data_IF_207192086369
#
_entry.id   IF_207192086369
#
_cell.length_a   1.000
_cell.length_b   1.000
_cell.length_c   1.000
_cell.angle_alpha   90.00
_cell.angle_beta   90.00
_cell.angle_gamma   90.00
#
_symmetry.space_group_name_H-M   'P 1'
#
loop_
_entity.id
_entity.type
_entity.pdbx_description
1 polymer ?
#
# COMPACT_ATOMS: atom_id res chain seq x y z
N UNK A 1 -23.94 14.52 -4.72
CA UNK A 1 -23.37 13.73 -4.67
C UNK A 1 -22.97 13.31 -6.64
N UNK A 2 -21.44 13.22 -6.79
CA UNK A 2 -21.05 13.16 -7.70
C UNK A 2 -22.11 11.15 -8.80
N UNK A 3 -22.60 10.89 -7.52
CA UNK A 3 -23.29 9.95 -8.41
C UNK A 3 -24.60 9.99 -7.22
N UNK A 4 -25.61 9.14 -8.06
CA UNK A 4 -26.75 8.49 -6.97
C UNK A 4 -26.23 7.40 -6.08
N UNK A 5 -26.95 6.93 -5.07
CA UNK A 5 -26.55 6.04 -3.84
C UNK A 5 -26.24 4.72 -4.76
N UNK A 6 -27.21 4.16 -5.17
CA UNK A 6 -26.65 3.10 -6.11
C UNK A 6 -25.02 3.15 -6.60
N UNK A 7 -25.29 3.74 -7.85
CA UNK A 7 -23.81 4.18 -8.25
C UNK A 7 -22.89 4.44 -7.29
N UNK A 8 -23.01 5.06 -6.49
CA UNK A 8 -21.64 5.72 -5.41
C UNK A 8 -21.26 4.52 -4.28
N UNK A 9 -22.19 3.35 -4.40
CA UNK A 9 -21.68 2.45 -3.71
C UNK A 9 -20.64 1.75 -4.67
N UNK A 10 -21.29 1.12 -6.11
CA UNK A 10 -20.62 0.37 -7.05
C UNK A 10 -18.97 0.89 -7.42
N UNK A 11 -19.13 2.44 -7.32
CA UNK A 11 -17.73 2.67 -8.42
C UNK A 11 -16.40 3.04 -6.93
N UNK A 12 -18.03 3.48 -5.20
CA UNK A 12 -16.65 3.06 -4.59
C UNK A 12 -16.47 1.69 -4.35
N UNK A 13 -16.88 0.73 -4.19
CA UNK A 13 -16.28 -0.84 -3.87
C UNK A 13 -15.67 -1.49 -5.15
N UNK A 14 -15.87 -0.31 -6.09
CA UNK A 14 -15.10 -1.25 -7.55
C UNK A 14 -13.65 -0.72 -7.60
N UNK A 15 -13.49 0.83 -7.04
CA UNK A 15 -12.56 1.02 -7.28
C UNK A 15 -11.44 0.88 -6.18
N UNK A 16 -12.05 1.26 -4.61
CA UNK A 16 -11.31 0.01 -3.30
C UNK A 16 -10.75 -1.32 -3.67
N UNK A 17 -11.67 -2.07 -4.23
CA UNK A 17 -11.31 -3.22 -4.44
C UNK A 17 -9.73 -3.44 -5.79
N UNK A 18 -10.37 -3.05 -6.53
CA UNK A 18 -8.99 -2.75 -7.74
C UNK A 18 -8.13 -2.22 -7.33
N UNK A 19 -7.80 -0.94 -6.43
CA UNK A 19 -6.57 -0.15 -6.09
C UNK A 19 -5.85 -0.85 -4.52
N UNK A 20 -6.95 -1.63 -3.28
CA UNK A 20 -6.37 -2.79 -2.51
C UNK A 20 -5.64 -3.94 -3.15
N UNK A 21 -5.99 -4.11 -4.47
CA UNK A 21 -5.93 -5.67 -4.35
C UNK A 21 -4.27 -5.37 -6.04
N UNK A 22 -4.12 -4.19 -6.17
CA UNK A 22 -3.07 -3.72 -6.88
C UNK A 22 -3.42 -4.05 -8.56
N UNK A 23 -5.04 -4.46 -8.85
CA UNK A 23 -5.46 -4.70 -10.01
C UNK A 23 -5.50 -3.85 -10.98
N UNK A 24 -5.10 -2.08 -10.82
CA UNK A 24 -5.17 -1.49 -11.89
C UNK A 24 -6.48 -0.95 -12.79
N UNK A 25 -7.62 -0.94 -12.06
CA UNK A 25 -8.82 -0.87 -12.71
C UNK A 25 -9.14 0.35 -12.12
N UNK A 26 -9.58 1.57 -13.27
CA UNK A 26 -10.11 2.60 -12.70
C UNK A 26 -11.13 3.29 -13.36
N UNK A 27 -12.46 3.46 -12.66
CA UNK A 27 -13.23 4.54 -13.88
C UNK A 27 -12.78 5.29 -14.05
N UNK A 28 -13.83 6.52 -15.00
CA UNK A 28 -12.88 6.99 -15.89
C UNK A 28 -13.17 8.29 -15.11
N UNK A 29 -13.63 8.61 -14.04
CA UNK A 29 -13.89 10.09 -13.18
C UNK A 29 -13.06 9.99 -12.28
N UNK A 30 -12.41 8.92 -12.01
CA UNK A 30 -11.72 9.14 -10.65
C UNK A 30 -10.77 9.68 -10.45
N UNK A 31 -9.83 10.50 -11.18
CA UNK A 31 -9.47 11.58 -11.29
C UNK A 31 -9.97 13.17 -10.53
N UNK A 32 -11.46 13.20 -10.70
CA UNK A 32 -12.06 14.22 -9.96
C UNK A 32 -12.65 14.53 -8.81
N UNK A 33 -12.43 12.90 -7.99
CA UNK A 33 -13.04 12.63 -6.46
C UNK A 33 -12.24 13.44 -5.79
N UNK A 34 -12.36 14.09 -4.78
CA UNK A 34 -11.89 13.94 -3.61
C UNK A 34 -10.52 13.75 -3.63
N UNK A 35 -9.64 14.52 -3.21
CA UNK A 35 -8.25 14.07 -3.63
C UNK A 35 -7.85 13.04 -2.40
N UNK A 36 -8.25 13.51 -0.92
CA UNK A 36 -7.68 13.23 0.16
C UNK A 36 -8.37 11.33 -0.04
N UNK A 37 -9.55 11.30 -0.77
CA UNK A 37 -10.03 9.86 -0.93
C UNK A 37 -9.37 9.12 -2.12
N UNK A 38 -9.07 9.56 -2.60
CA UNK A 38 -7.79 9.55 -3.79
C UNK A 38 -6.17 8.72 -2.71
N UNK A 39 -6.05 9.35 -2.43
CA UNK A 39 -4.32 9.29 -1.39
C UNK A 39 -4.97 8.05 -0.53
N UNK A 40 -6.21 7.90 0.33
CA UNK A 40 -6.40 6.98 0.82
C UNK A 40 -6.05 5.47 0.56
N UNK A 41 -7.11 5.63 -0.64
CA UNK A 41 -6.95 4.33 -1.72
C UNK A 41 -5.83 4.10 -2.27
N UNK A 42 -4.73 4.65 -2.75
CA UNK A 42 -3.67 4.93 -3.42
C UNK A 42 -2.75 3.90 -1.88
N UNK A 43 -3.11 4.52 -0.81
CA UNK A 43 -2.07 4.19 0.13
C UNK A 43 -2.37 2.70 0.71
N UNK A 44 -3.99 2.49 0.69
CA UNK A 44 -4.59 1.23 0.67
C UNK A 44 -4.11 0.14 -0.13
N UNK A 45 -3.41 0.29 -1.69
CA UNK A 45 -2.70 -0.73 -2.17
C UNK A 45 -1.44 -1.13 -1.66
N UNK A 46 -0.75 -0.62 -0.88
CA UNK A 46 0.78 -1.13 0.07
C UNK A 46 0.36 -2.64 1.01
N UNK A 47 -0.87 -2.24 0.98
CA UNK A 47 -1.44 -3.58 1.94
C UNK A 47 -1.57 -4.64 1.36
N UNK A 48 -1.26 -4.91 -0.07
CA UNK A 48 -1.59 -6.12 -0.91
C UNK A 48 -2.60 -6.93 -0.76
N UNK A 49 -2.10 -8.10 -1.36
CA UNK A 49 -3.48 -9.10 -1.56
C UNK A 49 -2.61 -10.09 -0.67
N UNK A 50 -3.02 -11.61 -0.92
CA UNK A 50 -2.49 -12.65 -0.23
C UNK A 50 -1.34 -13.35 -0.82
N UNK A 51 -0.85 -13.98 -0.18
CA UNK A 51 0.32 -14.94 -0.41
C UNK A 51 0.24 -15.80 -1.45
N UNK A 52 1.21 -15.57 -2.82
CA UNK A 52 1.00 -16.35 -3.44
C UNK A 52 -0.44 -15.86 -4.72
N UNK A 53 -0.70 -14.71 -4.45
CA UNK A 53 -1.39 -14.01 -5.53
C UNK A 53 -0.86 -13.19 -6.44
N UNK A 54 -0.91 -12.62 -7.65
CA UNK A 54 -0.70 -11.50 -8.92
C UNK A 54 -0.55 -10.49 -7.81
N UNK A 55 -0.55 -9.97 -6.66
CA UNK A 55 -0.53 -8.51 -6.35
C UNK A 55 0.65 -8.11 -6.03
N UNK A 56 1.15 -6.70 -6.26
CA UNK A 56 2.27 -6.55 -5.68
C UNK A 56 2.01 -6.13 -3.80
N UNK A 57 2.33 -4.90 -3.67
CA UNK A 57 2.42 -4.83 -2.33
C UNK A 57 3.52 -5.22 -1.18
N UNK A 58 3.21 -5.07 0.01
CA UNK A 58 3.49 -5.52 1.06
C UNK A 58 3.15 -7.28 1.33
N UNK A 59 1.78 -7.27 0.69
CA UNK A 59 1.37 -8.41 1.41
C UNK A 59 0.83 -8.53 2.69
N UNK A 60 -0.84 -9.11 2.55
CA UNK A 60 -0.97 -9.02 3.85
C UNK A 60 -0.51 -9.91 4.64
N UNK A 61 -0.18 -11.21 4.40
CA UNK A 61 1.13 -11.92 5.27
C UNK A 61 2.17 -11.21 6.53
N UNK A 62 2.55 -10.33 5.54
CA UNK A 62 3.67 -9.53 6.21
C UNK A 62 3.30 -8.41 7.03
N UNK A 63 2.06 -8.07 6.75
CA UNK A 63 1.51 -6.84 7.67
C UNK A 63 0.79 -7.32 8.74
N UNK A 64 0.76 -8.76 8.99
CA UNK A 64 -0.14 -9.50 9.95
C UNK A 64 0.85 -9.78 10.87
N UNK A 65 2.01 -10.34 10.33
CA UNK A 65 3.12 -10.58 11.23
C UNK A 65 3.79 -9.38 12.28
N UNK A 66 4.23 -8.50 11.23
CA UNK A 66 4.14 -7.20 11.72
C UNK A 66 3.44 -6.03 12.84
N UNK A 67 1.84 -6.69 12.71
CA UNK A 67 1.07 -6.73 13.58
C UNK A 67 0.88 -7.28 14.91
N UNK A 68 1.21 -8.40 14.67
CA UNK A 68 1.21 -9.25 15.68
C UNK A 68 2.80 -9.41 16.48
N UNK A 69 3.94 -8.79 15.82
CA UNK A 69 4.72 -8.38 16.14
C UNK A 69 5.43 -7.16 17.53
N UNK A 70 4.34 -6.24 16.88
CA UNK A 70 3.97 -4.55 17.14
C UNK A 70 3.23 -5.35 19.09
N UNK A 71 2.35 -5.93 18.85
CA UNK A 71 1.25 -6.59 19.69
C UNK A 71 2.25 -7.21 20.88
N UNK A 72 3.05 -7.99 20.56
CA UNK A 72 3.98 -8.50 20.93
C UNK A 72 4.79 -7.63 21.87
N UNK A 73 5.83 -7.16 21.11
CA UNK A 73 6.38 -5.94 21.87
C UNK A 73 5.98 -5.12 23.00
N UNK A 74 5.03 -4.74 22.61
CA UNK A 74 3.92 -3.90 23.47
C UNK A 74 3.45 -4.54 24.80
N UNK A 75 3.31 -5.77 24.68
CA UNK A 75 2.84 -6.84 25.86
C UNK A 75 3.94 -7.11 26.79
N UNK A 76 5.27 -7.19 25.95
CA UNK A 76 6.43 -7.14 26.56
C UNK A 76 6.96 -6.31 27.43
N UNK A 77 6.55 -5.19 27.05
CA UNK A 77 7.29 -4.14 27.83
C UNK A 77 6.07 -3.66 29.06
N UNK A 78 4.70 -4.31 29.12
CA UNK A 78 3.97 -4.52 30.09
C UNK A 78 4.82 -5.44 31.07
N UNK A 79 4.90 -6.45 30.39
CA UNK A 79 5.34 -7.78 31.32
C UNK A 79 6.73 -8.33 30.65
N UNK A 80 7.69 -8.22 31.29
CA UNK A 80 8.99 -8.01 30.79
C UNK A 80 9.41 -9.58 30.72
N UNK A 81 8.81 -10.33 31.71
CA UNK A 81 9.10 -11.94 31.97
C UNK A 81 8.15 -12.87 31.65
N UNK A 82 7.24 -12.59 30.27
CA UNK A 82 6.22 -13.58 29.62
C UNK A 82 7.26 -13.83 28.53
N UNK A 83 7.08 -15.07 28.79
CA UNK A 83 7.59 -16.13 27.34
C UNK A 83 6.41 -15.93 26.26
N UNK A 84 6.52 -14.64 25.50
CA UNK A 84 5.31 -15.00 24.38
C UNK A 84 5.97 -14.95 23.33
N UNK A 85 5.12 -15.77 22.07
CA UNK A 85 6.00 -16.27 21.10
C UNK A 85 4.86 -15.33 19.85
N UNK A 86 5.37 -15.15 19.17
CA UNK A 86 4.60 -14.77 17.80
C UNK A 86 4.09 -16.13 16.85
N UNK A 87 3.04 -16.89 16.77
CA UNK A 87 2.12 -17.28 16.15
C UNK A 87 1.13 -16.99 15.06
N UNK A 88 1.29 -17.73 14.13
CA UNK A 88 0.20 -17.60 12.83
C UNK A 88 -0.26 -18.08 12.17
N UNK A 89 -1.34 -19.03 11.94
CA UNK A 89 -1.77 -20.21 11.79
C UNK A 89 -1.65 -21.22 12.01
N UNK A 90 -1.42 -21.50 13.77
CA UNK A 90 -1.05 -22.47 14.84
C UNK A 90 0.45 -22.50 14.61
N UNK A 91 1.37 -21.96 13.58
CA UNK A 91 2.70 -21.78 13.69
C UNK A 91 3.26 -20.79 14.30
N UNK A 92 4.08 -21.12 15.08
CA UNK A 92 5.75 -20.42 15.50
C UNK A 92 6.59 -20.02 14.59
N UNK A 93 6.34 -18.45 14.29
CA UNK A 93 7.13 -17.44 13.39
C UNK A 93 8.73 -17.30 13.94
N UNK A 94 9.42 -17.95 13.21
CA UNK A 94 10.91 -17.90 13.89
C UNK A 94 11.82 -16.49 13.37
N UNK A 95 12.60 -16.47 14.26
CA UNK A 95 12.99 -14.79 14.32
C UNK A 95 13.82 -14.66 12.99
N UNK A 96 14.03 -15.88 12.16
CA UNK A 96 15.06 -15.55 10.62
C UNK A 96 13.76 -15.37 9.71
N UNK A 97 12.42 -15.29 10.19
CA UNK A 97 11.30 -15.16 9.01
C UNK A 97 11.03 -13.53 9.28
N UNK A 98 10.78 -13.40 10.98
CA UNK A 98 10.93 -12.15 11.73
C UNK A 98 11.34 -11.23 11.33
N UNK A 99 13.27 -11.52 11.29
CA UNK A 99 14.02 -10.10 10.65
C UNK A 99 14.09 -10.27 9.43
N UNK A 100 13.44 -11.09 8.07
CA UNK A 100 13.21 -10.95 6.69
C UNK A 100 12.13 -9.66 6.52
N UNK A 101 11.49 -10.40 7.27
CA UNK A 101 10.20 -9.43 7.34
C UNK A 101 10.06 -7.94 7.84
N UNK A 102 10.89 -7.86 8.52
CA UNK A 102 11.48 -6.02 8.86
C UNK A 102 12.41 -5.63 7.75
N UNK A 103 13.38 -6.28 7.49
CA UNK A 103 14.30 -5.73 6.36
C UNK A 103 13.76 -5.65 5.13
N UNK A 104 12.48 -6.55 4.57
CA UNK A 104 11.50 -6.21 3.60
C UNK A 104 10.76 -4.91 3.57
N UNK A 105 10.28 -4.50 4.49
CA UNK A 105 9.49 -3.41 4.96
C UNK A 105 10.20 -2.67 5.29
N UNK A 106 12.03 -2.55 5.45
CA UNK A 106 12.55 -1.38 5.77
C UNK A 106 12.78 -1.03 4.32
N UNK A 107 13.31 -1.99 3.76
CA UNK A 107 13.86 -1.60 2.25
C UNK A 107 13.01 -0.92 1.52
N UNK A 108 11.70 -1.83 1.36
CA UNK A 108 10.63 -1.14 0.69
C UNK A 108 10.15 0.00 1.28
N UNK A 109 9.98 1.13 1.90
CA UNK A 109 9.82 1.94 2.63
C UNK A 109 10.57 3.10 2.29
N UNK A 110 12.37 2.48 2.18
CA UNK A 110 13.02 3.47 1.84
C UNK A 110 12.88 3.58 0.43
N UNK A 111 12.91 2.59 -0.04
CA UNK A 111 13.05 2.81 -2.23
C UNK A 111 11.53 3.68 -2.13
N UNK A 112 10.35 3.45 -1.49
CA UNK A 112 8.90 4.30 -1.91
C UNK A 112 9.76 5.73 -1.35
N UNK A 113 9.94 5.88 -0.24
CA UNK A 113 10.73 7.53 -0.02
C UNK A 113 11.88 8.02 -0.95
N UNK A 114 12.63 7.31 -1.47
CA UNK A 114 13.47 7.18 -2.20
C UNK A 114 13.16 7.76 -3.50
N UNK A 115 12.19 7.33 -3.82
CA UNK A 115 11.80 7.41 -5.30
C UNK A 115 10.77 8.41 -5.49
N UNK A 116 10.12 8.84 -4.56
CA UNK A 116 9.62 10.22 -4.70
C UNK A 116 10.15 11.38 -4.12
N UNK A 117 10.95 11.37 -3.27
CA UNK A 117 11.57 12.47 -3.64
C UNK A 117 13.23 12.74 -4.69
N UNK A 118 12.96 11.68 -5.67
CA UNK A 118 13.55 11.64 -6.93
C UNK A 118 12.60 12.38 -7.98
N UNK A 119 11.64 11.98 -8.16
CA UNK A 119 10.50 12.74 -8.78
C UNK A 119 10.40 14.45 -8.46
N UNK A 120 9.93 14.31 -6.94
CA UNK A 120 10.13 15.65 -6.38
C UNK A 120 10.79 16.83 -6.69
N UNK A 121 12.55 16.39 -7.04
CA UNK A 121 13.28 17.07 -7.43
C UNK A 121 13.44 16.66 -8.61
N UNK A 122 12.75 16.29 -9.72
CA UNK A 122 12.83 16.46 -11.17
C UNK A 122 11.82 17.38 -11.09
N UNK A 123 11.03 18.42 -10.48
CA UNK A 123 9.88 19.52 -10.28
C UNK A 123 8.17 18.46 -10.31
N UNK A 124 8.36 17.65 -10.15
CA UNK A 124 7.23 17.18 -10.19
C UNK A 124 6.54 17.46 -8.72
N UNK A 125 5.37 17.52 -8.55
CA UNK A 125 4.70 17.86 -7.17
C UNK A 125 4.19 16.67 -6.46
N UNK A 126 4.25 16.67 -4.96
CA UNK A 126 4.71 15.83 -4.05
C UNK A 126 3.49 14.12 -4.93
N UNK A 127 1.78 15.02 -5.14
CA UNK A 127 0.87 14.11 -5.00
C UNK A 127 1.34 13.50 -6.18
N UNK A 128 1.92 13.74 -7.30
CA UNK A 128 1.94 13.10 -8.74
C UNK A 128 2.79 12.20 -8.53
N UNK A 129 4.25 12.35 -7.52
CA UNK A 129 5.17 11.89 -7.19
C UNK A 129 4.90 10.23 -6.31
N UNK A 130 4.26 10.57 -5.69
CA UNK A 130 3.57 9.29 -4.29
C UNK A 130 2.66 8.67 -5.48
N UNK A 131 1.65 9.03 -5.97
CA UNK A 131 0.98 8.37 -6.85
C UNK A 131 1.40 7.31 -8.18
N UNK A 132 2.46 8.23 -8.80
CA UNK A 132 3.26 7.80 -9.72
C UNK A 132 4.23 6.63 -8.88
N UNK A 133 4.89 6.57 -8.07
CA UNK A 133 5.61 5.82 -6.76
C UNK A 133 4.95 4.44 -6.51
N UNK A 134 3.88 4.83 -5.65
CA UNK A 134 2.95 3.92 -5.27
C UNK A 134 2.61 2.88 -6.71
N UNK A 135 1.89 3.76 -7.32
CA UNK A 135 1.90 2.88 -9.21
C UNK A 135 2.20 1.62 -9.43
N UNK A 136 4.11 2.13 -9.77
CA UNK A 136 5.01 1.21 -9.49
C UNK A 136 4.95 0.56 -9.30
N UNK A 137 5.59 0.72 -7.99
CA UNK A 137 6.44 -0.22 -6.36
C UNK A 137 5.36 -1.25 -6.46
N UNK A 138 4.26 -1.00 -6.35
CA UNK A 138 3.01 -2.02 -6.14
C UNK A 138 2.57 -2.57 -7.56
N UNK A 139 2.86 -2.15 -8.76
CA UNK A 139 2.67 -3.16 -10.15
C UNK A 139 0.92 -2.92 -9.93
N UNK A 140 0.76 -1.83 -9.52
CA UNK A 140 -0.91 -1.14 -9.63
C UNK A 140 -0.87 -0.46 -10.98
N UNK A 141 -0.61 0.11 -11.28
CA UNK A 141 -0.38 1.10 -12.88
C UNK A 141 -1.58 2.17 -12.86
N UNK A 142 -1.96 2.52 -11.45
CA UNK A 142 -2.91 4.08 -11.85
C UNK A 142 -1.88 5.14 -10.96
N UNK A 143 -1.77 6.38 -11.24
CA UNK A 143 -1.63 7.35 -11.30
C UNK A 143 -2.38 7.73 -10.82
N UNK A 144 -1.87 9.41 -10.07
CA UNK A 144 -2.82 10.57 -9.85
C UNK A 144 -2.09 12.07 -10.42
N UNK A 145 -3.00 12.81 -10.33
CA UNK A 145 -1.95 14.17 -10.48
C UNK A 145 -1.82 14.30 -12.34
N UNK A 146 -0.67 14.68 -12.38
CA UNK A 146 -0.29 14.93 -13.69
C UNK A 146 -0.19 13.10 -14.72
N UNK A 147 0.14 12.29 -13.50
CA UNK A 147 -0.02 10.83 -14.11
C UNK A 147 -1.43 10.34 -13.76
N UNK A 148 -2.80 10.91 -14.02
CA UNK A 148 -3.92 10.19 -13.54
C UNK A 148 -4.21 9.60 -15.08
N UNK A 149 -3.95 9.98 -16.29
CA UNK A 149 -4.34 10.01 -17.78
C UNK A 149 -3.09 9.11 -18.36
N UNK A 150 -2.20 9.28 -18.51
CA UNK A 150 -0.57 8.65 -18.84
C UNK A 150 0.44 8.77 -17.59
N UNK A 151 1.45 8.04 -17.77
CA UNK A 151 2.90 7.54 -16.83
C UNK A 151 3.65 9.01 -18.73
N UNK A 152 3.15 9.25 -19.36
CA UNK A 152 3.51 9.36 -21.05
C UNK A 152 4.48 10.79 -20.46
N UNK A 153 3.82 11.59 -19.72
CA UNK A 153 3.69 12.61 -19.45
C UNK A 153 5.46 13.19 -18.42
N UNK A 154 5.77 12.11 -17.82
CA UNK A 154 6.59 12.33 -17.09
C UNK A 154 7.93 12.07 -18.18
N UNK A 155 8.76 13.09 -17.99
CA UNK A 155 9.68 13.09 -19.18
C UNK A 155 10.85 11.59 -18.73
N UNK A 156 11.60 11.24 -19.66
CA UNK A 156 12.51 10.38 -19.61
C UNK A 156 13.92 10.61 -18.94
#
# INVERSE_FOLDING_TARGET
GMYDLHGSFIHSFFLASSMLTDNGLATQDYANWPTHTIVFLLSSSFFGGCIGSTCGGIKSLRFLILFKQSKHEINQLSHPRALLSVNVGGKIVTDRVMRSVWSFFFLYTLFTVFFILVLNGMGYDFLTSFATVAACINNMGLGFGATASSFGVLND
#
